data_IF_331679423886
#
_entry.id   IF_331679423886
#
_cell.length_a   1.000
_cell.length_b   1.000
_cell.length_c   1.000
_cell.angle_alpha   90.00
_cell.angle_beta   90.00
_cell.angle_gamma   90.00
#
_symmetry.space_group_name_H-M   'P 1'
#
loop_
_entity.id
_entity.type
_entity.pdbx_description
1 polymer ?
#
# COMPACT_ATOMS: atom_id res chain seq x y z
N UNK A 1 11.11 -0.34 -6.77
CA UNK A 1 9.70 0.58 -7.16
C UNK A 1 11.10 1.86 -7.37
N UNK A 2 10.82 2.74 -6.46
CA UNK A 2 11.21 3.94 -6.97
C UNK A 2 12.26 4.11 -8.06
N UNK A 3 13.67 3.45 -8.10
CA UNK A 3 14.19 3.15 -9.28
C UNK A 3 13.72 3.22 -10.47
N UNK A 4 13.10 2.38 -10.44
CA UNK A 4 12.34 1.65 -11.83
C UNK A 4 11.52 2.38 -12.67
N UNK A 5 10.72 3.60 -11.06
CA UNK A 5 9.57 4.62 -11.93
C UNK A 5 10.57 5.58 -11.93
N UNK A 6 11.32 6.08 -11.67
CA UNK A 6 12.43 7.24 -12.16
C UNK A 6 13.05 6.50 -13.78
N UNK A 7 13.57 5.69 -13.71
CA UNK A 7 13.76 4.72 -15.17
C UNK A 7 12.70 4.79 -15.98
N UNK A 8 11.26 4.50 -15.59
CA UNK A 8 10.27 5.02 -16.53
C UNK A 8 10.12 6.34 -16.61
N UNK A 9 10.75 7.65 -16.02
CA UNK A 9 10.28 9.07 -16.16
C UNK A 9 11.59 9.59 -16.56
N UNK A 10 12.76 8.79 -17.19
CA UNK A 10 13.72 8.98 -17.94
C UNK A 10 14.66 9.50 -17.00
N UNK A 11 14.89 9.60 -15.74
CA UNK A 11 15.87 9.94 -14.72
C UNK A 11 16.96 8.89 -13.91
N UNK A 12 16.87 8.36 -14.76
CA UNK A 12 18.18 6.81 -14.57
C UNK A 12 17.87 6.49 -16.07
N UNK A 13 19.09 5.70 -16.16
CA UNK A 13 19.73 5.63 -17.39
C UNK A 13 19.05 3.29 -17.02
N UNK A 14 19.17 2.74 -18.04
CA UNK A 14 19.67 1.15 -17.93
C UNK A 14 20.96 1.08 -17.53
N UNK A 15 22.21 1.85 -17.65
CA UNK A 15 23.12 1.43 -16.80
C UNK A 15 23.13 2.03 -15.61
N UNK A 16 22.32 2.38 -14.87
CA UNK A 16 22.49 3.47 -13.45
C UNK A 16 21.89 1.65 -12.68
N UNK A 17 20.75 1.63 -13.81
CA UNK A 17 20.15 0.22 -13.16
C UNK A 17 20.65 -1.16 -13.30
N UNK A 18 21.66 -1.34 -13.91
CA UNK A 18 22.30 -2.51 -13.65
C UNK A 18 23.51 -2.11 -12.53
N UNK A 19 23.76 -1.02 -12.85
CA UNK A 19 24.53 -0.76 -10.89
C UNK A 19 23.93 -0.85 -9.63
N UNK A 20 22.97 -1.44 -9.73
CA UNK A 20 22.02 -1.12 -8.15
C UNK A 20 22.83 -2.41 -7.70
N UNK A 21 23.42 -1.87 -6.13
CA UNK A 21 23.79 -2.48 -5.02
C UNK A 21 25.19 -3.00 -5.39
N UNK A 22 25.42 -2.17 -6.77
CA UNK A 22 27.04 -2.22 -6.86
C UNK A 22 27.99 -1.19 -6.51
N UNK A 23 27.59 -0.46 -5.45
CA UNK A 23 28.49 0.86 -5.20
C UNK A 23 29.88 0.87 -5.11
N UNK A 24 30.32 -0.51 -4.49
CA UNK A 24 31.91 -1.04 -4.55
C UNK A 24 32.21 -1.99 -5.81
N UNK A 25 31.90 -2.16 -6.33
CA UNK A 25 32.22 -3.58 -7.37
C UNK A 25 32.46 -2.79 -8.94
N UNK A 26 31.27 -1.18 -9.01
CA UNK A 26 31.77 -0.71 -10.47
C UNK A 26 32.48 0.41 -10.29
N UNK A 27 33.74 0.55 -11.53
CA UNK A 27 34.59 1.36 -11.22
C UNK A 27 33.90 3.17 -11.43
N UNK A 28 32.88 3.52 -11.88
CA UNK A 28 32.03 4.63 -11.89
C UNK A 28 30.68 4.37 -10.39
N UNK A 29 31.48 3.94 -9.85
CA UNK A 29 30.18 3.46 -8.66
C UNK A 29 29.28 3.08 -9.08
N UNK A 30 28.12 2.59 -8.18
CA UNK A 30 26.49 1.60 -8.40
C UNK A 30 25.33 2.37 -7.75
N UNK A 31 24.25 2.39 -8.02
CA UNK A 31 23.08 2.78 -6.87
C UNK A 31 23.16 2.27 -5.66
N UNK A 32 22.59 2.89 -4.78
CA UNK A 32 23.34 2.66 -3.27
C UNK A 32 22.26 1.36 -3.13
N UNK A 33 22.70 0.63 -2.53
CA UNK A 33 21.28 -0.42 -1.55
C UNK A 33 20.25 0.10 -0.26
N UNK A 34 20.62 1.35 0.17
CA UNK A 34 19.71 1.93 0.44
C UNK A 34 19.70 3.43 0.33
N UNK A 35 18.28 3.84 0.64
CA UNK A 35 17.94 5.37 -0.28
C UNK A 35 18.66 6.15 0.83
N UNK A 36 19.70 6.83 0.40
CA UNK A 36 20.51 7.57 0.87
C UNK A 36 21.16 9.02 0.17
N UNK A 37 20.77 10.48 0.37
CA UNK A 37 21.74 11.61 0.05
C UNK A 37 23.11 11.90 -0.13
N UNK A 38 23.91 10.46 1.00
CA UNK A 38 25.05 10.13 0.53
C UNK A 38 25.76 9.65 -0.48
N UNK A 39 24.95 8.62 -0.64
CA UNK A 39 25.15 8.18 -2.15
C UNK A 39 24.75 8.64 -3.69
N UNK A 40 23.46 9.26 -3.08
CA UNK A 40 22.91 9.93 -4.53
C UNK A 40 22.56 10.96 -3.97
N UNK A 41 23.36 12.34 -3.82
CA UNK A 41 22.77 13.15 -3.55
C UNK A 41 22.20 14.25 -4.14
N UNK A 42 21.67 14.01 -6.00
CA UNK A 42 21.42 14.64 -6.83
C UNK A 42 19.62 13.66 -6.75
N UNK A 43 19.63 12.74 -6.02
CA UNK A 43 18.65 11.79 -6.01
C UNK A 43 17.62 11.62 -4.83
N UNK A 44 18.25 11.67 -3.80
CA UNK A 44 17.93 11.49 -2.41
C UNK A 44 18.00 12.73 -1.84
N UNK A 45 17.30 13.14 -0.82
CA UNK A 45 17.23 14.04 -0.30
C UNK A 45 17.00 13.79 1.33
N UNK A 46 16.09 12.46 1.38
CA UNK A 46 16.24 11.48 2.82
C UNK A 46 16.85 10.66 3.11
N UNK A 47 17.51 9.98 3.91
CA UNK A 47 17.77 8.66 4.13
C UNK A 47 16.28 7.95 4.86
N UNK A 48 16.00 7.06 4.03
CA UNK A 48 14.52 6.40 4.08
C UNK A 48 14.30 5.11 4.23
N UNK A 49 14.06 3.94 5.22
CA UNK A 49 14.52 2.78 5.39
C UNK A 49 12.67 2.14 5.76
N UNK A 50 12.47 1.04 5.81
CA UNK A 50 11.26 0.37 6.09
C UNK A 50 11.57 0.49 7.76
N UNK A 51 12.33 1.62 8.58
CA UNK A 51 11.64 1.38 10.13
C UNK A 51 11.14 2.58 10.63
N UNK A 52 10.29 3.32 9.88
CA UNK A 52 9.73 4.31 10.65
C UNK A 52 10.13 5.72 10.04
N UNK A 53 11.18 5.76 9.66
CA UNK A 53 11.64 7.10 9.50
C UNK A 53 11.11 8.03 8.08
N UNK A 54 10.85 7.29 7.40
CA UNK A 54 9.74 7.36 6.10
C UNK A 54 8.60 8.12 6.17
N UNK A 55 7.51 7.57 7.14
CA UNK A 55 6.37 8.73 7.64
C UNK A 55 6.54 9.63 8.44
N UNK A 56 7.42 9.37 9.29
CA UNK A 56 7.97 10.66 10.34
C UNK A 56 8.05 11.85 9.10
N UNK A 57 9.32 11.82 8.59
CA UNK A 57 10.06 12.69 7.74
C UNK A 57 8.68 13.07 6.71
N UNK A 58 7.86 12.36 5.86
CA UNK A 58 6.68 12.42 5.32
C UNK A 58 5.70 13.97 6.11
N UNK A 59 5.33 13.40 7.45
CA UNK A 59 4.51 14.02 8.10
C UNK A 59 5.71 16.02 8.39
N UNK A 60 6.42 15.79 9.01
CA UNK A 60 7.74 16.93 9.64
C UNK A 60 7.42 17.67 7.99
N UNK A 61 7.62 17.21 6.57
CA UNK A 61 7.69 17.86 5.41
C UNK A 61 6.37 18.39 4.93
N UNK A 62 5.25 17.66 5.15
CA UNK A 62 4.16 17.89 4.37
C UNK A 62 3.71 18.96 5.81
N UNK A 63 4.00 19.26 6.68
CA UNK A 63 3.95 20.70 7.89
C UNK A 63 5.13 21.93 7.54
N UNK A 64 6.25 21.48 7.38
CA UNK A 64 7.11 22.51 6.62
C UNK A 64 6.63 22.98 5.35
N UNK A 65 6.38 22.25 4.67
CA UNK A 65 5.72 22.62 3.06
C UNK A 65 4.41 24.00 3.73
N UNK A 66 3.69 23.43 4.55
CA UNK A 66 2.47 24.50 5.28
C UNK A 66 2.83 25.70 5.59
N UNK A 67 3.85 25.54 6.38
CA UNK A 67 4.69 26.32 7.39
C UNK A 67 5.20 27.53 6.47
N UNK A 68 5.79 27.46 5.48
CA UNK A 68 6.66 28.12 4.45
C UNK A 68 5.39 28.87 3.64
N UNK A 69 4.36 28.20 2.88
CA UNK A 69 3.58 28.65 2.83
C UNK A 69 2.79 30.19 3.39
N UNK A 70 2.85 29.86 4.45
CA UNK A 70 1.42 30.76 5.86
C UNK A 70 2.59 31.61 5.88
N UNK A 71 3.96 31.51 6.03
CA UNK A 71 4.61 32.75 6.02
C UNK A 71 5.39 33.26 4.78
N UNK A 72 4.47 32.82 4.10
CA UNK A 72 5.06 33.75 2.36
C UNK A 72 6.42 33.54 2.28
N UNK A 73 7.31 32.43 2.39
CA UNK A 73 8.33 32.39 1.67
C UNK A 73 8.59 31.69 1.06
N UNK A 74 7.55 30.51 0.41
CA UNK A 74 7.81 29.76 -0.39
C UNK A 74 6.33 29.47 -0.90
N UNK A 75 5.93 29.32 -2.08
CA UNK A 75 4.94 28.49 -2.71
C UNK A 75 4.84 27.40 -2.98
N UNK A 76 3.94 26.70 -1.39
CA UNK A 76 3.91 25.20 -1.92
C UNK A 76 2.35 24.74 -1.67
N UNK A 77 1.33 25.60 -2.35
CA UNK A 77 0.29 25.40 -2.20
C UNK A 77 -0.23 23.94 -2.90
N UNK A 78 0.21 23.65 -3.69
CA UNK A 78 0.20 22.78 -5.20
C UNK A 78 1.26 21.59 -4.33
N UNK A 79 1.97 21.67 -3.65
CA UNK A 79 2.96 20.34 -3.14
C UNK A 79 2.32 19.47 -2.31
N UNK A 80 2.11 18.43 -3.06
CA UNK A 80 1.72 17.03 -2.16
C UNK A 80 2.31 16.00 -1.81
N UNK A 81 2.85 15.57 -0.56
CA UNK A 81 3.69 14.92 -0.19
C UNK A 81 3.32 13.26 0.19
N UNK A 82 3.69 12.62 -0.51
CA UNK A 82 3.51 10.91 -0.63
C UNK A 82 4.44 9.92 -0.51
N UNK A 83 4.09 9.46 0.73
CA UNK A 83 4.86 8.31 1.43
C UNK A 83 3.87 6.62 1.36
N UNK A 84 4.89 6.40 0.32
CA UNK A 84 4.73 4.85 0.11
C UNK A 84 5.61 3.88 1.28
N UNK A 85 4.74 3.34 1.73
CA UNK A 85 4.93 2.15 2.63
C UNK A 85 4.79 0.82 3.37
N UNK A 86 5.14 -0.04 3.52
CA UNK A 86 4.68 -1.66 4.67
C UNK A 86 4.06 -1.79 5.46
N UNK A 87 3.30 -2.71 5.54
CA UNK A 87 2.02 -2.56 6.53
C UNK A 87 3.07 -3.68 7.76
N UNK A 88 4.22 -4.00 7.38
CA UNK A 88 4.94 -4.06 8.50
C UNK A 88 5.88 -3.48 9.02
N UNK A 89 6.28 -2.42 7.91
CA UNK A 89 6.63 -1.08 8.47
C UNK A 89 5.95 -0.09 9.62
N UNK A 90 4.73 -0.50 9.40
CA UNK A 90 3.76 0.32 10.42
C UNK A 90 3.54 -0.43 12.24
N UNK A 91 4.31 -1.08 12.01
CA UNK A 91 4.34 -1.76 13.81
C UNK A 91 5.81 -0.94 14.44
N UNK A 92 6.56 -0.43 13.38
CA UNK A 92 7.32 0.69 14.06
C UNK A 92 7.10 1.95 14.99
N UNK A 93 7.51 2.21 16.23
CA UNK A 93 7.11 3.04 16.97
C UNK A 93 7.18 4.38 16.20
N UNK A 94 7.75 4.77 15.41
CA UNK A 94 8.23 5.74 14.48
C UNK A 94 7.21 6.00 13.68
N UNK A 95 6.52 4.96 13.62
CA UNK A 95 5.48 5.20 11.79
C UNK A 95 4.24 5.67 12.42
N UNK A 96 4.16 4.90 13.66
CA UNK A 96 2.72 5.60 14.57
C UNK A 96 3.01 6.69 15.63
N UNK A 97 4.12 7.49 16.17
CA UNK A 97 4.41 8.36 17.01
C UNK A 97 3.85 9.64 16.78
N UNK A 98 3.24 9.99 15.04
CA UNK A 98 3.43 11.50 14.66
C UNK A 98 2.16 11.91 14.26
N UNK A 99 1.19 10.43 14.20
CA UNK A 99 0.31 10.73 13.24
C UNK A 99 -1.34 11.26 13.75
N UNK A 100 -1.55 11.16 14.72
CA UNK A 100 -2.12 12.91 15.61
C UNK A 100 -1.86 13.40 15.13
N UNK A 101 -0.26 14.49 15.51
CA UNK A 101 0.24 15.44 15.05
C UNK A 101 -0.08 16.14 13.63
N UNK A 102 -0.38 14.69 12.60
CA UNK A 102 -0.44 15.34 11.02
C UNK A 102 -1.87 15.83 10.84
N UNK A 103 -3.10 15.06 11.70
CA UNK A 103 -4.59 15.55 11.99
C UNK A 103 -4.80 16.41 12.43
N UNK A 104 -4.15 17.07 13.77
CA UNK A 104 -4.10 18.46 14.54
C UNK A 104 -3.61 19.69 13.71
N UNK A 105 -2.42 19.49 12.54
CA UNK A 105 -2.10 20.08 11.99
C UNK A 105 -2.83 20.18 10.34
N UNK A 106 -3.90 19.36 10.44
CA UNK A 106 -5.00 19.31 9.05
C UNK A 106 -4.19 19.28 7.95
N UNK A 107 -2.95 18.40 8.14
CA UNK A 107 -2.16 18.05 6.70
C UNK A 107 -2.64 17.27 5.76
N UNK A 108 -3.66 18.16 4.64
CA UNK A 108 -4.02 17.98 3.55
C UNK A 108 -3.35 17.71 2.28
N UNK A 109 -2.24 18.19 2.82
CA UNK A 109 -1.00 18.28 1.72
C UNK A 109 -0.26 17.03 1.76
N UNK A 110 -0.77 16.00 2.73
CA UNK A 110 -0.26 14.46 3.11
C UNK A 110 -1.39 13.16 2.64
N UNK A 111 -0.51 12.58 2.06
CA UNK A 111 -0.90 10.75 1.78
C UNK A 111 -0.44 9.99 1.81
N UNK A 112 -0.66 9.07 2.94
CA UNK A 112 0.06 7.26 3.24
C UNK A 112 -0.12 6.65 2.21
N UNK A 113 0.50 5.76 1.10
CA UNK A 113 -0.09 4.50 0.56
C UNK A 113 1.21 3.26 1.46
N UNK A 114 -0.15 2.72 1.97
CA UNK A 114 0.20 1.25 3.05
C UNK A 114 -0.13 0.13 2.04
N UNK A 115 1.36 -0.12 1.39
CA UNK A 115 0.84 -2.11 0.90
C UNK A 115 1.01 -2.75 1.40
N UNK A 116 -0.04 -3.53 1.99
CA UNK A 116 -0.95 -4.48 2.62
C UNK A 116 -0.52 -5.68 1.58
N UNK A 117 0.51 -6.23 1.91
CA UNK A 117 0.65 -7.15 1.28
C UNK A 117 0.50 -8.76 2.11
N UNK A 118 0.69 -7.96 3.85
CA UNK A 118 0.13 -9.61 4.39
C UNK A 118 1.10 -10.21 4.77
N UNK A 119 2.75 -9.36 4.57
CA UNK A 119 3.66 -10.28 4.70
C UNK A 119 4.82 -9.51 5.26
N UNK A 120 5.77 -10.36 5.96
CA UNK A 120 6.72 -9.82 6.33
C UNK A 120 8.44 -10.69 5.75
N UNK A 121 9.60 -10.46 5.68
CA UNK A 121 10.43 -11.24 5.60
C UNK A 121 9.96 -12.91 5.94
N UNK A 122 9.88 -13.05 6.79
CA UNK A 122 10.25 -14.26 7.90
C UNK A 122 8.19 -14.84 7.88
N UNK A 123 7.41 -14.41 7.27
CA UNK A 123 5.80 -14.77 7.06
C UNK A 123 4.60 -13.78 7.71
N UNK A 124 3.93 -14.09 7.82
CA UNK A 124 2.76 -13.03 7.97
C UNK A 124 2.94 -11.62 8.93
N UNK A 125 2.00 -11.12 8.42
CA UNK A 125 2.42 -9.58 9.62
C UNK A 125 1.46 -9.76 10.53
N UNK A 126 0.36 -10.84 10.42
CA UNK A 126 -0.67 -10.72 11.61
C UNK A 126 -1.25 -12.27 11.10
N UNK A 127 -0.57 -13.66 11.39
CA UNK A 127 -1.12 -14.49 11.36
C UNK A 127 -2.50 -15.03 11.77
N UNK A 128 -3.04 -14.44 13.02
CA UNK A 128 -4.17 -14.47 13.36
C UNK A 128 -4.95 -13.26 13.63
N UNK A 129 -4.35 -12.44 12.73
CA UNK A 129 -5.15 -10.74 13.08
C UNK A 129 -5.59 -10.24 11.75
N UNK A 130 -5.77 -9.26 11.31
CA UNK A 130 -6.11 -8.36 10.08
C UNK A 130 -6.02 -7.54 10.51
N UNK A 131 -4.70 -7.04 9.43
CA UNK A 131 -3.88 -6.11 9.65
C UNK A 131 -4.87 -5.14 8.90
N UNK A 132 -5.39 -4.77 7.63
CA UNK A 132 -6.18 -4.37 7.19
C UNK A 132 -6.83 -3.27 8.25
N UNK A 133 -7.77 -4.40 8.87
CA UNK A 133 -8.77 -3.49 9.59
C UNK A 133 -7.91 -2.98 11.08
N UNK A 134 -7.36 -3.17 11.50
CA UNK A 134 -6.58 -3.00 12.54
C UNK A 134 -5.70 -1.65 12.51
N UNK A 135 -5.13 -1.38 11.09
CA UNK A 135 -4.59 0.29 10.46
C UNK A 135 -5.77 0.74 10.18
N UNK A 136 -7.23 0.52 9.56
CA UNK A 136 -8.14 1.43 9.75
C UNK A 136 -8.14 2.22 10.86
N UNK A 137 -8.71 1.13 11.81
CA UNK A 137 -9.03 1.89 13.08
C UNK A 137 -8.14 2.67 13.88
N UNK A 138 -7.15 2.22 13.62
CA UNK A 138 -5.96 3.26 14.18
C UNK A 138 -5.95 4.80 13.18
N UNK A 139 -5.64 4.63 11.89
CA UNK A 139 -6.00 5.83 11.06
C UNK A 139 -7.27 6.49 11.49
N UNK A 140 -8.27 5.72 11.92
CA UNK A 140 -9.50 6.75 11.74
C UNK A 140 -9.45 7.34 13.28
N UNK A 141 -9.15 6.48 14.17
CA UNK A 141 -8.63 6.95 15.90
C UNK A 141 -7.33 8.23 15.73
N UNK A 142 -6.83 7.75 15.00
CA UNK A 142 -5.53 9.83 14.60
C UNK A 142 -6.31 10.44 13.92
N UNK A 143 -7.35 10.78 13.43
CA UNK A 143 -7.96 11.41 12.44
C UNK A 143 -7.95 11.83 11.12
N UNK A 144 -7.33 10.60 10.56
CA UNK A 144 -7.01 10.32 9.09
C UNK A 144 -8.33 10.19 8.52
N UNK A 145 -8.36 10.53 7.10
CA UNK A 145 -9.03 10.25 6.27
C UNK A 145 -8.22 8.77 5.63
N UNK A 146 -9.51 7.20 5.80
CA UNK A 146 -9.41 6.38 5.15
C UNK A 146 -9.84 5.93 4.19
N UNK A 147 -8.81 5.73 3.07
CA UNK A 147 -9.29 4.81 1.69
C UNK A 147 -8.84 3.30 1.43
N UNK A 148 -9.50 2.10 1.51
CA UNK A 148 -9.47 1.28 1.47
C UNK A 148 -9.82 0.90 -0.32
N UNK A 149 -8.59 0.29 -0.80
CA UNK A 149 -8.60 -0.62 -2.17
C UNK A 149 -7.82 -2.20 -1.59
N UNK A 150 -9.09 -2.92 -1.41
CA UNK A 150 -8.86 -4.32 -0.67
C UNK A 150 -9.14 -5.10 -2.44
N UNK A 151 -10.10 -4.63 -3.11
CA UNK A 151 -10.82 -5.94 -3.79
C UNK A 151 -10.84 -5.31 -5.05
N UNK A 152 -9.97 -5.83 -6.21
CA UNK A 152 -9.95 -5.54 -7.87
C UNK A 152 -11.93 -5.20 -8.13
N UNK A 153 -12.18 -4.51 -9.48
CA UNK A 153 -13.43 -4.68 -10.03
C UNK A 153 -13.97 -6.18 -10.36
N UNK A 154 -13.48 -7.14 -10.66
CA UNK A 154 -13.65 -8.30 -11.11
C UNK A 154 -14.60 -8.61 -9.85
N UNK A 155 -14.55 -8.11 -8.42
CA UNK A 155 -15.23 -8.35 -6.70
C UNK A 155 -16.60 -7.58 -6.96
N UNK A 156 -16.90 -6.43 -7.57
CA UNK A 156 -17.62 -5.58 -7.86
C UNK A 156 -19.46 -6.36 -8.03
N UNK A 157 -19.25 -7.28 -9.22
CA UNK A 157 -20.76 -7.97 -9.34
C UNK A 157 -21.10 -8.84 -8.51
N UNK A 158 -20.00 -9.52 -7.52
CA UNK A 158 -20.14 -10.46 -6.59
C UNK A 158 -20.70 -9.64 -5.35
N UNK A 159 -20.39 -8.20 -5.02
CA UNK A 159 -20.45 -7.46 -4.20
C UNK A 159 -22.09 -7.19 -4.23
N UNK A 160 -22.38 -7.16 -5.37
CA UNK A 160 -23.69 -6.28 -5.95
C UNK A 160 -24.84 -7.47 -5.36
N UNK A 161 -24.65 -8.72 -5.53
CA UNK A 161 -25.13 -9.65 -5.39
C UNK A 161 -25.31 -10.37 -4.26
N UNK A 162 -24.81 -9.64 -2.91
CA UNK A 162 -25.10 -10.00 -2.01
C UNK A 162 -25.42 -8.97 -1.33
N UNK A 163 -26.58 -9.35 -1.55
CA UNK A 163 -27.72 -8.36 -1.00
C UNK A 163 -27.73 -8.32 0.92
N UNK A 164 -27.80 -9.50 1.30
CA UNK A 164 -27.68 -10.13 2.78
C UNK A 164 -26.10 -10.04 3.42
N UNK A 165 -25.14 -9.30 2.60
CA UNK A 165 -24.08 -9.00 3.03
C UNK A 165 -23.18 -10.34 3.82
N UNK A 166 -23.31 -11.61 3.52
CA UNK A 166 -22.89 -12.96 3.43
C UNK A 166 -21.30 -12.88 3.21
N UNK A 167 -21.08 -12.33 1.71
CA UNK A 167 -19.91 -12.19 1.32
C UNK A 167 -18.79 -11.37 2.12
N UNK A 168 -19.52 -9.73 2.15
CA UNK A 168 -18.72 -8.76 2.96
C UNK A 168 -18.34 -9.08 4.35
N UNK A 169 -19.42 -10.57 5.22
CA UNK A 169 -19.45 -11.11 6.64
C UNK A 169 -17.57 -12.12 6.98
N UNK A 170 -18.21 -12.56 4.99
CA UNK A 170 -16.74 -13.72 5.23
C UNK A 170 -15.06 -13.16 5.06
N UNK A 171 -15.58 -11.38 3.92
CA UNK A 171 -14.40 -10.66 4.12
C UNK A 171 -13.61 -10.60 4.87
N UNK A 172 -14.71 -9.43 5.76
CA UNK A 172 -14.79 -9.07 7.12
C UNK A 172 -13.79 -10.53 8.43
N UNK A 173 -14.13 -11.20 7.96
CA UNK A 173 -13.91 -12.13 9.54
C UNK A 173 -12.68 -13.05 8.98
N UNK A 174 -12.23 -13.00 7.83
CA UNK A 174 -10.98 -13.89 7.14
C UNK A 174 -10.12 -13.23 7.47
N UNK A 175 -9.27 -13.87 8.47
CA UNK A 175 -7.93 -13.59 8.95
C UNK A 175 -6.60 -13.98 7.66
N UNK A 176 -5.49 -13.04 7.86
CA UNK A 176 -4.52 -12.78 7.21
C UNK A 176 -3.91 -14.09 7.01
N UNK A 177 -3.69 -14.88 8.01
CA UNK A 177 -3.20 -16.16 7.48
C UNK A 177 -3.68 -17.17 6.15
N UNK A 178 -4.99 -17.07 6.71
CA UNK A 178 -6.19 -17.75 5.69
C UNK A 178 -6.62 -16.94 4.34
N UNK A 179 -5.62 -15.56 4.30
CA UNK A 179 -5.41 -14.91 2.74
C UNK A 179 -4.76 -15.65 2.06
N UNK A 180 -3.30 -15.66 2.98
CA UNK A 180 -1.91 -16.33 2.95
C UNK A 180 -1.88 -17.90 2.21
N UNK A 181 -3.05 -18.32 2.95
CA UNK A 181 -2.98 -20.04 2.63
C UNK A 181 -3.49 -19.99 1.16
N UNK A 182 -4.87 -18.81 0.81
CA UNK A 182 -5.57 -19.33 0.17
C UNK A 182 -4.56 -18.91 -1.45
N UNK A 183 -3.73 -18.11 -1.71
CA UNK A 183 -2.96 -17.38 -2.74
C UNK A 183 -1.85 -18.48 -2.58
N UNK A 184 -1.64 -19.47 -1.77
CA UNK A 184 -0.79 -20.48 -2.19
C UNK A 184 -1.26 -21.80 -2.55
N UNK A 185 -2.20 -21.58 -3.04
CA UNK A 185 -3.34 -22.96 -3.49
C UNK A 185 -3.66 -22.45 -4.71
N UNK A 186 -4.94 -22.70 -4.73
CA UNK A 186 -5.70 -22.41 -6.31
C UNK A 186 -7.05 -22.33 -6.29
N UNK A 187 -7.92 -21.66 -7.20
CA UNK A 187 -9.19 -21.24 -7.57
C UNK A 187 -10.02 -22.60 -6.86
N UNK A 188 -9.76 -23.73 -6.95
CA UNK A 188 -10.74 -24.80 -5.95
C UNK A 188 -10.85 -24.85 -4.93
N UNK A 189 -9.23 -24.76 -3.77
CA UNK A 189 -9.50 -24.16 -3.14
C UNK A 189 -9.71 -23.44 -2.41
N UNK A 190 -9.77 -21.76 -3.19
CA UNK A 190 -10.55 -20.87 -2.37
C UNK A 190 -11.99 -20.85 -2.24
N UNK A 191 -12.99 -21.98 -3.87
CA UNK A 191 -14.29 -22.07 -3.92
C UNK A 191 -14.47 -22.42 -2.56
N UNK A 192 -13.82 -23.30 -1.85
CA UNK A 192 -13.85 -24.98 -0.98
C UNK A 192 -14.25 -23.65 0.55
N UNK A 193 -12.97 -23.11 0.82
CA UNK A 193 -12.15 -22.92 1.89
C UNK A 193 -13.01 -21.71 2.43
N UNK A 194 -12.89 -20.78 0.93
CA UNK A 194 -13.22 -19.06 1.13
C UNK A 194 -14.90 -18.87 0.97
N UNK A 195 -15.21 -19.28 -0.24
CA UNK A 195 -16.77 -19.38 -0.44
C UNK A 195 -17.31 -20.53 0.24
N UNK A 196 -16.92 -21.86 0.42
CA UNK A 196 -17.88 -22.93 1.05
C UNK A 196 -18.33 -22.44 2.54
N UNK A 197 -17.48 -21.25 2.90
CA UNK A 197 -17.45 -21.05 4.30
C UNK A 197 -19.34 -20.81 4.77
N UNK A 198 -20.44 -20.14 3.79
CA UNK A 198 -21.46 -20.02 4.19
C UNK A 198 -21.93 -20.56 2.36
N UNK A 199 -23.22 -21.23 2.40
CA UNK A 199 -23.90 -21.57 1.19
C UNK A 199 -24.35 -20.52 0.49
N UNK A 200 -24.32 -19.54 1.11
CA UNK A 200 -25.03 -18.04 0.16
C UNK A 200 -24.11 -17.57 -0.92
N UNK A 201 -22.56 -17.95 -0.21
CA UNK A 201 -21.42 -17.43 -0.91
C UNK A 201 -21.33 -18.33 -2.05
N UNK A 202 -21.39 -19.25 -1.50
CA UNK A 202 -21.23 -20.58 -2.40
C UNK A 202 -22.05 -20.36 -3.39
N UNK A 203 -23.43 -20.18 -3.54
CA UNK A 203 -23.65 -19.67 -4.70
C UNK A 203 -23.50 -18.97 -5.34
N UNK A 204 -23.29 -17.77 -4.97
CA UNK A 204 -22.69 -16.71 -5.80
C UNK A 204 -21.75 -16.81 -6.55
N UNK A 205 -21.31 -18.30 -6.43
CA UNK A 205 -19.96 -18.32 -7.56
C UNK A 205 -20.28 -19.81 -8.01
N UNK A 206 -21.31 -20.14 -8.11
CA UNK A 206 -21.78 -21.76 -8.75
C UNK A 206 -21.19 -21.89 -10.42
N UNK A 207 -21.79 -20.71 -10.90
CA UNK A 207 -21.85 -20.70 -12.14
C UNK A 207 -20.20 -20.44 -12.72
N UNK A 208 -19.54 -19.81 -11.68
CA UNK A 208 -17.84 -19.37 -11.90
C UNK A 208 -17.06 -20.16 -12.03
N UNK A 209 -15.79 -20.62 -13.10
CA UNK A 209 -15.04 -21.29 -13.24
C UNK A 209 -14.16 -21.34 -11.57
N UNK A 210 -13.11 -22.47 -11.69
CA UNK A 210 -11.82 -22.25 -10.42
C UNK A 210 -10.93 -21.51 -11.36
N UNK A 211 -10.50 -20.84 -12.41
CA UNK A 211 -10.35 -20.08 -13.06
C UNK A 211 -10.30 -18.71 -12.96
N UNK A 212 -11.71 -18.39 -12.93
CA UNK A 212 -12.06 -17.14 -13.21
C UNK A 212 -12.72 -16.67 -11.22
N UNK A 213 -12.47 -18.02 -10.59
CA UNK A 213 -12.22 -17.19 -9.14
C UNK A 213 -11.02 -17.35 -8.15
N UNK A 214 -10.23 -17.67 -9.10
CA UNK A 214 -8.52 -17.30 -8.65
C UNK A 214 -8.20 -16.17 -9.88
N UNK A 215 -8.63 -15.39 -10.74
CA UNK A 215 -8.63 -14.22 -10.99
C UNK A 215 -8.62 -13.57 -10.65
N UNK A 216 -9.93 -13.74 -9.13
CA UNK A 216 -10.31 -12.40 -8.75
C UNK A 216 -9.16 -11.45 -7.99
N UNK A 217 -8.87 -10.67 -8.30
CA UNK A 217 -8.19 -9.64 -8.43
C UNK A 217 -7.81 -8.93 -6.68
N UNK A 218 -6.70 -8.85 -6.00
CA UNK A 218 -6.58 -7.79 -5.16
C UNK A 218 -6.57 -6.17 -5.52
N UNK A 219 -7.32 -5.36 -5.06
CA UNK A 219 -7.81 -3.99 -4.86
C UNK A 219 -6.29 -3.19 -5.59
N UNK A 220 -5.33 -3.07 -4.88
CA UNK A 220 -4.35 -2.70 -5.06
C UNK A 220 -3.08 -3.11 -6.57
N UNK A 221 -3.74 -4.13 -7.03
CA UNK A 221 -3.62 -4.36 -8.23
C UNK A 221 -4.64 -4.04 -9.92
N UNK A 222 -5.30 -3.77 -9.10
CA UNK A 222 -6.82 -2.82 -10.17
C UNK A 222 -6.42 -1.07 -10.13
N UNK A 223 -5.58 -0.90 -11.75
CA UNK A 223 -5.24 0.60 -11.73
C UNK A 223 -6.08 1.59 -11.88
N UNK A 224 -7.26 1.15 -12.00
CA UNK A 224 -9.15 2.27 -12.10
C UNK A 224 -9.05 2.60 -11.07
N UNK A 225 -9.09 1.47 -9.57
CA UNK A 225 -9.34 1.52 -8.36
C UNK A 225 -8.22 2.44 -7.83
N UNK A 226 -7.06 2.24 -7.72
CA UNK A 226 -5.80 2.85 -7.60
C UNK A 226 -6.00 4.31 -7.75
N UNK A 227 -6.12 4.69 -8.98
CA UNK A 227 -6.32 6.55 -10.08
C UNK A 227 -7.30 6.77 -8.87
N UNK A 228 -8.68 6.23 -9.16
CA UNK A 228 -9.54 6.65 -8.25
C UNK A 228 -9.01 7.07 -6.83
N UNK A 229 -8.57 6.14 -6.11
CA UNK A 229 -8.31 6.51 -4.50
C UNK A 229 -7.24 7.87 -4.47
N UNK A 230 -6.22 7.50 -5.50
CA UNK A 230 -5.72 8.69 -5.77
C UNK A 230 -5.99 10.08 -5.86
N UNK A 231 -7.07 10.00 -6.63
CA UNK A 231 -7.98 11.76 -6.86
C UNK A 231 -8.49 11.67 -6.16
N UNK A 232 -9.28 10.71 -5.48
CA UNK A 232 -10.09 11.32 -4.42
C UNK A 232 -9.18 11.30 -2.77
N UNK A 233 -8.23 10.91 -2.82
CA UNK A 233 -7.43 11.52 -1.20
C UNK A 233 -6.38 13.12 -1.65
N UNK A 234 -6.12 13.26 -3.17
CA UNK A 234 -5.89 14.65 -3.51
C UNK A 234 -7.35 15.75 -2.80
N UNK A 235 -8.71 15.25 -3.58
CA UNK A 235 -9.64 16.06 -2.87
C UNK A 235 -10.27 16.21 -1.63
N UNK A 236 -9.19 15.22 -1.07
CA UNK A 236 -9.44 15.50 0.35
C UNK A 236 -8.82 16.86 1.24
N UNK A 237 -9.82 17.69 1.89
CA UNK A 237 -9.60 18.81 2.51
C UNK A 237 -9.16 18.34 4.30
N UNK A 238 -8.54 19.54 4.33
CA UNK A 238 -8.79 19.44 6.28
C UNK A 238 -8.04 17.87 7.34
N UNK A 239 -7.57 17.23 6.41
CA UNK A 239 -7.09 15.72 6.93
C UNK A 239 -6.15 15.21 6.20
N UNK A 240 -5.04 14.63 6.64
CA UNK A 240 -4.56 13.50 5.56
C UNK A 240 -4.91 12.40 5.79
N UNK A 241 -4.38 11.82 3.93
CA UNK A 241 -5.38 10.89 3.95
C UNK A 241 -4.26 9.46 4.14
N UNK A 242 -4.75 8.38 4.31
CA UNK A 242 -4.24 6.81 4.02
C UNK A 242 -5.11 6.01 3.22
N UNK A 243 -4.51 5.38 2.01
CA UNK A 243 -4.78 4.29 1.05
C UNK A 243 -3.98 2.93 1.35
N UNK A 244 -5.15 2.12 2.10
CA UNK A 244 -4.69 0.96 2.26
C UNK A 244 -4.71 -0.24 0.94
N UNK A 245 -3.68 -0.39 0.67
CA UNK A 245 -3.55 -1.07 -0.63
C UNK A 245 -3.65 -2.52 -0.47
N UNK A 246 -4.45 -3.50 -0.28
CA UNK A 246 -4.07 -4.71 -0.82
C UNK A 246 -3.39 -5.30 -1.86
N UNK A 247 -2.50 -5.72 -1.75
CA UNK A 247 -1.59 -6.72 -2.85
C UNK A 247 -1.30 -8.15 -2.62
N UNK A 248 -0.65 -8.62 -3.56
CA UNK A 248 -0.02 -9.63 -3.44
C UNK A 248 2.19 -9.24 -3.53
N UNK A 249 2.24 -9.85 -2.73
CA UNK A 249 4.09 -9.57 -2.99
C UNK A 249 4.56 -10.88 -4.21
N UNK A 250 5.26 -10.05 -5.22
CA UNK A 250 5.91 -10.96 -5.80
C UNK A 250 4.89 -10.50 -6.91
N UNK A 251 3.60 -9.64 -7.35
CA UNK A 251 2.69 -9.79 -8.50
C UNK A 251 3.48 -9.51 -9.58
N UNK A 252 3.21 -10.27 -10.46
CA UNK A 252 4.00 -9.47 -12.11
C UNK A 252 5.46 -9.74 -12.25
N UNK A 253 5.73 -11.07 -11.44
CA UNK A 253 7.13 -11.44 -11.36
C UNK A 253 7.17 -12.95 -12.34
N UNK A 254 6.18 -13.61 -11.96
CA UNK A 254 5.84 -14.82 -12.54
C UNK A 254 5.42 -15.69 -11.42
N UNK A 255 5.18 -16.96 -11.91
CA UNK A 255 4.12 -18.06 -10.86
C UNK A 255 5.08 -18.25 -9.47
N UNK A 256 6.60 -18.40 -9.52
CA UNK A 256 7.71 -18.89 -8.91
C UNK A 256 7.93 -17.78 -7.73
N UNK A 257 7.21 -16.55 -7.90
CA UNK A 257 7.55 -15.01 -6.81
C UNK A 257 5.80 -14.62 -6.43
N UNK A 258 5.04 -15.21 -6.89
CA UNK A 258 3.97 -14.77 -6.21
C UNK A 258 3.17 -15.71 -5.00
#
# INVERSE_FOLDING_TARGET
GMYSRAFLEGRLSEDDLDGFRQEHSRPQGGMPSYPHPHGMPEFWEYPTVSMGLGPMNAIYQARFNKYLQDRGIKDTDEQHVWAFLGDGEMDEPESRGLLQMASLYELDNLTFVINCNLQRLDGPVRGNGQIIQELETFFIGAGWNVIKVVWGREWDELLEKDEDGALVNIMNTTKDGDYQTFKANDGAYVREHFFGRDERTKKLVEDMTDEEIWNLRRGGHDYRKVYAAYKRALETKGKPTVILAHTVKGYGLGHNFE
#
